data_IF_829897332758
#
_entry.id   IF_829897332758
#
_cell.length_a   1.000
_cell.length_b   1.000
_cell.length_c   1.000
_cell.angle_alpha   90.00
_cell.angle_beta   90.00
_cell.angle_gamma   90.00
#
_symmetry.space_group_name_H-M   'P 1'
#
loop_
_entity.id
_entity.type
_entity.pdbx_description
1 polymer ?
#
# COMPACT_ATOMS: atom_id res chain seq x y z
N UNK A 1 0.63 38.85 -14.42
CA UNK A 1 1.65 38.31 -13.11
C UNK A 1 1.31 37.02 -12.89
N UNK A 2 2.58 36.17 -13.07
CA UNK A 2 2.85 34.92 -12.54
C UNK A 2 2.80 34.86 -11.34
N UNK A 3 1.27 34.01 -10.93
CA UNK A 3 1.77 33.37 -9.67
C UNK A 3 2.53 32.85 -9.48
N UNK A 4 3.25 31.96 -8.72
CA UNK A 4 4.06 31.05 -8.14
C UNK A 4 3.85 30.03 -6.72
N UNK A 5 3.38 28.67 -7.20
CA UNK A 5 2.79 28.33 -6.17
C UNK A 5 3.47 27.31 -5.26
N UNK A 6 4.09 27.19 -4.18
CA UNK A 6 5.09 26.39 -3.60
C UNK A 6 4.37 25.00 -3.44
N UNK A 7 4.97 24.13 -4.18
CA UNK A 7 4.42 22.82 -4.39
C UNK A 7 4.16 21.67 -2.53
N UNK A 8 5.68 22.30 -2.01
CA UNK A 8 5.90 21.98 -0.53
C UNK A 8 4.26 22.39 0.60
N UNK A 9 3.76 23.82 0.35
CA UNK A 9 3.24 24.56 0.58
C UNK A 9 1.86 23.53 1.50
N UNK A 10 1.69 22.76 2.53
CA UNK A 10 0.92 21.64 2.80
C UNK A 10 -0.41 21.98 3.02
N UNK A 11 -1.50 22.01 2.77
CA UNK A 11 -2.47 22.36 2.90
C UNK A 11 -3.29 21.00 3.67
N UNK A 12 -3.28 20.96 5.09
CA UNK A 12 -4.28 20.21 5.44
C UNK A 12 -5.50 19.53 5.07
N UNK A 13 -5.04 18.43 4.67
CA UNK A 13 -6.82 17.72 3.86
C UNK A 13 -7.12 16.69 4.73
N UNK A 14 -8.33 17.08 5.07
CA UNK A 14 -8.74 15.34 5.89
C UNK A 14 -8.82 14.27 5.41
N UNK A 15 -8.04 13.44 5.93
CA UNK A 15 -7.69 12.14 5.02
C UNK A 15 -9.08 11.60 5.93
N UNK A 16 -9.70 10.55 5.39
CA UNK A 16 -10.46 9.33 5.71
C UNK A 16 -10.56 8.06 5.35
N UNK A 17 -9.23 7.52 6.47
CA UNK A 17 -8.57 6.25 6.42
C UNK A 17 -9.67 4.97 6.40
N UNK A 18 -9.75 3.95 5.66
CA UNK A 18 -10.46 3.16 6.28
C UNK A 18 -10.21 2.54 7.20
N UNK A 19 -11.77 2.06 7.63
CA UNK A 19 -11.19 0.89 9.01
C UNK A 19 -10.43 -0.46 8.83
N UNK A 20 -9.50 -0.39 9.63
CA UNK A 20 -8.66 -1.56 10.22
C UNK A 20 -9.31 -2.76 10.19
N UNK A 21 -8.92 -3.70 8.70
CA UNK A 21 -9.22 -5.38 9.40
C UNK A 21 -9.31 -5.67 10.91
N UNK A 22 -9.73 -6.26 11.31
CA UNK A 22 -9.02 -6.96 12.73
C UNK A 22 -8.27 -8.00 12.28
N UNK A 23 -8.40 -8.51 11.11
CA UNK A 23 -7.59 -10.53 10.45
C UNK A 23 -7.55 -9.62 9.09
N UNK A 24 -6.51 -10.69 8.25
CA UNK A 24 -6.35 -10.75 6.60
C UNK A 24 -7.49 -12.05 6.52
N UNK A 25 -7.50 -13.22 7.17
CA UNK A 25 -7.84 -14.27 6.97
C UNK A 25 -9.18 -14.06 5.42
N UNK A 26 -9.23 -14.92 4.39
CA UNK A 26 -10.37 -14.70 3.48
C UNK A 26 -10.45 -13.40 3.04
N UNK A 27 -9.40 -12.85 2.92
CA UNK A 27 -9.41 -11.69 2.23
C UNK A 27 -8.59 -11.54 0.92
N UNK A 28 -8.95 -10.20 -0.04
CA UNK A 28 -8.39 -10.38 -0.61
C UNK A 28 -7.16 -9.33 -0.68
N UNK A 29 -5.81 -9.32 -1.30
CA UNK A 29 -4.84 -8.33 -0.75
C UNK A 29 -3.85 -8.32 -2.13
N UNK A 30 -3.77 -6.99 -2.65
CA UNK A 30 -3.33 -6.49 -3.50
C UNK A 30 -1.78 -5.74 -3.18
N UNK A 31 -0.91 -6.55 -3.83
CA UNK A 31 0.51 -5.98 -3.51
C UNK A 31 0.86 -4.98 -4.50
N UNK A 32 0.87 -4.02 -4.71
CA UNK A 32 0.80 -2.49 -5.66
C UNK A 32 2.25 -2.36 -6.32
N UNK A 33 2.64 -3.08 -6.88
CA UNK A 33 4.60 -2.49 -7.54
C UNK A 33 4.67 -1.06 -8.32
N UNK A 34 5.34 -0.20 -7.48
CA UNK A 34 5.51 1.41 -7.80
C UNK A 34 6.74 1.44 -8.83
N UNK A 35 7.61 0.05 -8.71
CA UNK A 35 8.40 0.22 -10.49
C UNK A 35 10.01 0.89 -9.50
N UNK A 36 10.33 0.73 -7.81
CA UNK A 36 11.54 1.14 -6.96
C UNK A 36 12.89 0.35 -7.65
N UNK A 37 13.31 0.60 -7.33
CA UNK A 37 14.83 -0.23 -7.49
C UNK A 37 14.56 -1.43 -6.37
N UNK A 38 14.80 -2.76 -6.44
CA UNK A 38 14.84 -3.51 -5.37
C UNK A 38 13.47 -4.12 -5.04
N UNK A 39 12.36 -3.20 -5.62
CA UNK A 39 10.54 -3.50 -4.99
C UNK A 39 10.59 -5.09 -5.18
N UNK A 40 10.95 -5.68 -5.88
CA UNK A 40 10.88 -6.87 -6.40
C UNK A 40 10.91 -8.20 -5.09
N UNK A 41 12.34 -7.63 -4.22
CA UNK A 41 12.44 -8.41 -3.09
C UNK A 41 11.96 -8.26 -2.09
N UNK A 42 11.18 -6.89 -1.71
CA UNK A 42 10.45 -6.50 -0.96
C UNK A 42 8.84 -7.67 -1.03
N UNK A 43 8.54 -6.79 -2.22
CA UNK A 43 6.90 -7.63 -2.36
C UNK A 43 7.15 -8.90 -2.09
N UNK A 44 8.09 -10.05 -2.89
CA UNK A 44 8.03 -11.04 -2.64
C UNK A 44 8.21 -11.86 -1.13
N UNK A 45 8.93 -10.80 -0.43
CA UNK A 45 9.03 -11.14 1.20
C UNK A 45 8.03 -11.16 1.91
N UNK A 46 7.16 -9.95 1.27
CA UNK A 46 5.76 -9.82 2.04
C UNK A 46 4.84 -11.05 1.86
N UNK A 47 4.67 -11.28 0.16
CA UNK A 47 4.20 -12.22 -0.06
C UNK A 47 4.35 -13.55 0.28
N UNK A 48 5.24 -14.06 1.08
CA UNK A 48 5.68 -15.47 1.32
C UNK A 48 4.77 -15.29 2.83
N UNK A 49 5.20 -14.00 3.51
CA UNK A 49 4.68 -13.74 4.89
C UNK A 49 3.11 -13.75 5.13
N UNK A 50 2.62 -13.45 4.19
CA UNK A 50 1.32 -13.23 3.63
C UNK A 50 0.47 -14.47 3.84
N UNK A 51 1.26 -15.51 3.33
CA UNK A 51 0.74 -16.38 3.41
C UNK A 51 1.16 -17.68 4.17
N UNK A 52 2.07 -17.27 4.74
CA UNK A 52 2.87 -18.01 6.26
C UNK A 52 1.77 -17.78 7.40
N UNK A 53 1.61 -16.31 7.64
CA UNK A 53 0.63 -15.99 8.70
C UNK A 53 -0.59 -15.60 8.46
N UNK A 54 -0.90 -15.44 7.54
CA UNK A 54 -2.50 -14.17 7.15
C UNK A 54 -3.60 -14.81 6.66
N UNK A 55 -3.47 -16.14 5.69
CA UNK A 55 -4.50 -16.84 5.30
C UNK A 55 -4.98 -16.56 4.00
N UNK A 56 -4.33 -14.94 3.46
CA UNK A 56 -5.37 -14.59 2.38
C UNK A 56 -6.31 -15.50 1.71
N UNK A 57 -7.49 -15.45 1.22
CA UNK A 57 -7.77 -15.81 -0.20
C UNK A 57 -7.26 -15.55 -1.46
N UNK A 58 -6.45 -14.53 -2.00
CA UNK A 58 -5.99 -14.23 -2.77
C UNK A 58 -4.60 -13.16 -2.39
N UNK A 59 -3.67 -13.32 -3.08
CA UNK A 59 -2.76 -12.21 -3.21
C UNK A 59 -2.72 -11.86 -4.57
N UNK A 60 -2.92 -10.60 -5.13
CA UNK A 60 -3.22 -10.31 -6.42
C UNK A 60 -2.01 -9.31 -6.98
N UNK A 61 -1.05 -9.15 -7.82
CA UNK A 61 0.20 -7.80 -8.28
C UNK A 61 -0.12 -7.43 -9.42
#
# INVERSE_FOLDING_TARGET
MTEYLDPTDSVAVPRKTAPRPSSLDGKVVTLLDISKAKGDHLLDRIEELLRERAAPKAIVR
#
